data_IF_084719420313
#
_entry.id   IF_084719420313
#
_cell.length_a   1.000
_cell.length_b   1.000
_cell.length_c   1.000
_cell.angle_alpha   90.00
_cell.angle_beta   90.00
_cell.angle_gamma   90.00
#
_symmetry.space_group_name_H-M   'P 1'
#
loop_
_entity.id
_entity.type
_entity.pdbx_description
1 polymer ?
#
# COMPACT_ATOMS: atom_id res chain seq x y z
N UNK A 1 8.60 -6.81 2.06
CA UNK A 1 7.67 -7.26 1.73
C UNK A 1 7.63 -8.28 0.15
N UNK A 2 8.77 -8.52 -0.41
CA UNK A 2 9.24 -10.02 -1.30
C UNK A 2 8.99 -11.10 -1.25
N UNK A 3 9.50 -11.39 0.37
CA UNK A 3 9.10 -12.98 0.95
C UNK A 3 8.06 -12.97 1.84
N UNK A 4 7.18 -11.71 2.47
CA UNK A 4 6.21 -11.89 2.79
C UNK A 4 4.56 -11.88 1.86
N UNK A 5 5.03 -11.88 0.19
CA UNK A 5 4.05 -11.53 -0.82
C UNK A 5 3.41 -12.85 -1.22
N UNK A 6 4.19 -13.98 -0.87
CA UNK A 6 3.07 -15.58 -0.97
C UNK A 6 2.29 -15.10 -0.01
N UNK A 7 2.61 -15.06 1.54
CA UNK A 7 1.69 -14.99 2.61
C UNK A 7 0.41 -14.16 2.56
N UNK A 8 0.76 -12.88 2.34
CA UNK A 8 -0.29 -11.94 2.00
C UNK A 8 -0.93 -12.47 0.56
N UNK A 9 -0.49 -12.44 0.03
CA UNK A 9 -1.72 -13.03 -1.30
C UNK A 9 -2.53 -14.46 -1.42
N UNK A 10 -2.19 -15.37 -0.42
CA UNK A 10 -2.75 -16.07 0.34
C UNK A 10 -3.84 -15.73 1.19
N UNK A 11 -3.45 -15.04 2.43
CA UNK A 11 -4.78 -13.99 3.13
C UNK A 11 -5.35 -13.58 1.89
N UNK A 12 -4.83 -12.26 1.33
CA UNK A 12 -6.05 -11.56 0.08
C UNK A 12 -7.23 -12.63 -0.74
N UNK A 13 -6.81 -13.68 -0.82
CA UNK A 13 -7.67 -14.97 -1.56
C UNK A 13 -8.41 -15.41 -0.42
N UNK A 14 -8.48 -15.20 0.82
CA UNK A 14 -9.75 -15.55 1.90
C UNK A 14 -10.96 -14.09 1.47
N UNK A 15 -9.99 -12.62 1.11
CA UNK A 15 -10.76 -11.70 0.77
C UNK A 15 -11.63 -11.65 -0.44
N UNK A 16 -11.35 -12.55 -1.28
CA UNK A 16 -11.63 -13.15 -2.67
C UNK A 16 -10.98 -11.91 -3.79
N UNK A 17 -9.82 -11.82 -3.07
CA UNK A 17 -8.97 -10.57 -3.77
C UNK A 17 -8.04 -10.98 -4.58
N UNK A 18 -6.86 -11.45 -5.99
CA UNK A 18 -6.03 -11.43 -6.10
C UNK A 18 -5.38 -10.19 -6.05
N UNK A 19 -4.31 -10.51 -5.68
CA UNK A 19 -2.97 -9.54 -5.60
C UNK A 19 -1.81 -9.97 -6.56
N UNK A 20 -1.55 -9.48 -7.58
CA UNK A 20 0.01 -10.03 -8.21
C UNK A 20 1.09 -9.75 -7.23
N UNK A 21 2.16 -10.53 -6.81
CA UNK A 21 3.33 -10.39 -6.25
C UNK A 21 3.74 -9.27 -6.29
N UNK A 22 3.97 -8.47 -7.76
CA UNK A 22 4.37 -7.25 -7.96
C UNK A 22 4.15 -6.24 -7.48
N UNK A 23 2.54 -6.15 -7.30
CA UNK A 23 1.50 -4.96 -6.63
C UNK A 23 1.80 -5.14 -5.13
N UNK A 24 2.04 -5.91 -4.76
CA UNK A 24 2.38 -5.91 -3.47
C UNK A 24 3.47 -4.99 -2.77
N UNK A 25 4.48 -4.97 -3.63
CA UNK A 25 5.86 -4.23 -3.63
C UNK A 25 5.25 -2.46 -3.61
N UNK A 26 4.53 -2.48 -4.29
CA UNK A 26 3.59 -0.93 -4.80
C UNK A 26 2.85 -0.43 -3.88
N UNK A 27 2.24 -1.40 -3.08
CA UNK A 27 1.17 -1.44 -1.89
C UNK A 27 2.22 -1.33 -0.54
N UNK A 28 3.13 -1.38 -1.24
CA UNK A 28 3.92 -1.40 0.92
C UNK A 28 3.99 -0.17 1.41
N UNK A 29 4.60 0.87 0.48
CA UNK A 29 4.55 2.55 1.25
C UNK A 29 3.25 3.12 1.84
N UNK A 30 2.35 2.73 0.84
CA UNK A 30 0.80 3.14 1.19
C UNK A 30 0.49 2.51 2.37
N UNK A 31 0.38 1.49 2.25
CA UNK A 31 0.06 0.14 3.88
C UNK A 31 0.62 0.64 4.94
N UNK A 32 2.29 0.83 4.68
CA UNK A 32 2.98 1.30 6.04
C UNK A 32 2.71 2.49 6.52
N UNK A 33 2.19 3.59 5.55
CA UNK A 33 1.84 5.11 6.09
C UNK A 33 0.18 4.95 6.95
N UNK A 34 -0.24 3.86 6.03
CA UNK A 34 -1.57 3.67 7.02
C UNK A 34 -1.71 3.19 8.19
N UNK A 35 -1.03 2.12 8.66
CA UNK A 35 -0.81 1.25 9.73
C UNK A 35 0.44 1.91 10.81
N UNK A 36 1.07 3.35 10.29
CA UNK A 36 1.92 3.93 11.00
C UNK A 36 0.94 4.90 11.76
N UNK A 37 -0.44 5.90 11.08
CA UNK A 37 -1.21 6.53 11.26
C UNK A 37 -1.84 5.61 12.51
N UNK A 38 -2.26 4.51 12.61
CA UNK A 38 -3.09 3.32 12.65
C UNK A 38 -2.71 3.07 14.17
N UNK A 39 -0.77 2.69 14.11
CA UNK A 39 -0.32 2.47 15.41
C UNK A 39 0.13 3.80 16.65
N UNK A 40 -0.20 5.08 15.60
CA UNK A 40 0.30 5.97 16.30
C UNK A 40 1.49 6.54 16.37
N UNK A 41 2.67 5.75 15.67
CA UNK A 41 4.10 5.60 15.39
C UNK A 41 4.57 6.66 14.57
N UNK A 42 4.07 7.26 14.43
CA UNK A 42 4.31 8.36 13.32
C UNK A 42 5.91 8.65 12.77
N UNK A 43 6.33 7.63 11.36
CA UNK A 43 7.54 7.93 11.36
C UNK A 43 7.87 9.62 10.23
N UNK A 44 8.70 9.46 10.26
CA UNK A 44 9.20 11.36 8.65
C UNK A 44 8.69 11.04 7.60
N UNK A 45 8.40 10.00 6.84
CA UNK A 45 8.01 10.25 5.58
C UNK A 45 6.14 10.07 6.10
N UNK A 46 5.40 9.73 7.63
CA UNK A 46 3.89 9.77 7.49
C UNK A 46 3.83 10.98 7.93
N UNK A 47 4.51 11.91 8.99
CA UNK A 47 4.58 13.25 9.12
C UNK A 47 4.70 14.15 8.03
N UNK A 48 5.56 13.80 6.85
CA UNK A 48 5.60 14.73 5.66
C UNK A 48 4.02 14.35 4.72
N UNK A 49 3.63 13.10 4.48
CA UNK A 49 2.90 12.88 3.78
C UNK A 49 1.15 13.83 4.58
N UNK A 50 1.32 13.67 5.68
CA UNK A 50 0.38 14.17 6.60
C UNK A 50 0.14 15.82 6.46
N UNK A 51 1.13 16.55 6.41
CA UNK A 51 1.30 17.64 6.66
C UNK A 51 0.51 18.16 5.36
N UNK A 52 -0.32 19.43 5.33
CA UNK A 52 -1.41 19.52 4.62
C UNK A 52 -0.97 20.92 3.24
N UNK A 53 0.04 21.57 3.95
CA UNK A 53 0.94 22.78 2.87
C UNK A 53 2.00 22.46 2.31
N UNK A 54 2.63 21.58 2.12
CA UNK A 54 3.96 20.89 1.67
C UNK A 54 3.80 19.31 1.39
N UNK A 55 5.13 19.06 0.64
CA UNK A 55 5.76 17.83 0.22
C UNK A 55 4.57 17.25 -1.00
N UNK A 56 3.93 17.93 -1.57
CA UNK A 56 3.46 17.70 -2.96
C UNK A 56 4.10 16.32 -3.83
N UNK A 57 5.47 16.45 -4.08
CA UNK A 57 5.75 15.45 -4.66
C UNK A 57 5.75 14.23 -3.98
N UNK A 58 6.00 13.99 -2.92
CA UNK A 58 5.59 13.11 -1.99
C UNK A 58 4.27 12.37 -2.02
N UNK A 59 3.69 13.20 -1.81
CA UNK A 59 2.07 12.86 -2.24
C UNK A 59 1.92 12.39 -2.89
N UNK A 60 1.73 12.71 -4.35
CA UNK A 60 2.19 12.36 -5.67
C UNK A 60 2.67 11.33 -6.24
N UNK A 61 3.62 11.00 -5.36
CA UNK A 61 4.25 9.95 -5.68
C UNK A 61 3.77 8.62 -5.16
N UNK A 62 3.11 8.66 -4.09
CA UNK A 62 2.59 8.01 -3.07
C UNK A 62 1.11 7.42 -3.62
N UNK A 63 0.21 8.51 -3.95
CA UNK A 63 -0.97 8.68 -5.09
C UNK A 63 -0.49 6.96 -6.11
N UNK A 64 0.41 8.11 -7.21
CA UNK A 64 1.16 6.88 -8.18
C UNK A 64 1.32 5.64 -7.40
N UNK A 65 1.91 5.54 -6.75
CA UNK A 65 2.21 3.77 -5.88
C UNK A 65 1.04 3.12 -5.78
N UNK A 66 0.31 4.33 -4.99
CA UNK A 66 -1.34 3.28 -4.97
C UNK A 66 -1.61 2.75 -6.12
N UNK A 67 -2.08 3.65 -7.20
CA UNK A 67 -2.66 3.75 -8.09
C UNK A 67 -2.20 2.72 -9.11
N UNK A 68 -0.67 2.15 -9.15
CA UNK A 68 -0.04 1.09 -9.64
C UNK A 68 -0.38 0.12 -8.71
N UNK A 69 -0.44 0.08 -7.41
CA UNK A 69 -0.37 -0.96 -6.80
C UNK A 69 -1.96 -1.32 -6.59
N UNK A 70 -2.75 -0.97 -6.75
CA UNK A 70 -4.09 -1.71 -7.64
C UNK A 70 -4.46 -2.22 -8.73
N UNK A 71 -3.84 -1.43 -9.92
CA UNK A 71 -4.01 -1.94 -10.85
C UNK A 71 -3.49 -3.45 -10.79
N UNK A 72 -4.47 -4.41 -11.42
CA UNK A 72 -4.24 -5.61 -11.65
C UNK A 72 -4.54 -6.31 -10.68
N UNK A 73 -4.83 -5.59 -9.40
CA UNK A 73 -5.88 -6.46 -8.72
C UNK A 73 -7.44 -7.18 -9.46
N UNK A 74 -7.81 -8.05 -9.29
CA UNK A 74 -8.47 -8.73 -9.89
C UNK A 74 -9.53 -9.53 -8.60
N UNK A 75 -10.96 -9.12 -8.61
CA UNK A 75 -12.16 -9.91 -7.87
C UNK A 75 -11.86 -11.44 -8.34
N UNK A 76 -11.65 -12.82 -7.55
CA UNK A 76 -11.88 -13.60 -7.59
C UNK A 76 -13.48 -13.63 -7.99
N UNK A 77 -13.97 -14.55 -9.16
CA UNK A 77 -15.74 -15.00 -9.87
C UNK A 77 -16.00 -16.13 -8.92
N UNK A 78 -16.77 -15.92 -8.29
CA UNK A 78 -17.40 -16.90 -7.14
C UNK A 78 -17.70 -18.03 -7.86
#
# INVERSE_FOLDING_TARGET
MYLLAPLLSRITKHLHLIIPKKNWLFLTIPISILVHILVGNITPLTKNFLNIHSHYPLKILIIALLLLGLQGIRKTKK
#
